data_IF_149042425457
#
_entry.id   IF_149042425457
#
_cell.length_a   1.000
_cell.length_b   1.000
_cell.length_c   1.000
_cell.angle_alpha   90.00
_cell.angle_beta   90.00
_cell.angle_gamma   90.00
#
_symmetry.space_group_name_H-M   'P 1'
#
loop_
_entity.id
_entity.type
_entity.pdbx_description
1 polymer ?
#
# COMPACT_ATOMS: atom_id res chain seq x y z
N UNK A 1 -2.43 8.14 -29.34
CA UNK A 1 -3.43 7.04 -28.11
C UNK A 1 -2.11 7.00 -26.82
N UNK A 2 -2.27 7.46 -25.88
CA UNK A 2 -1.20 7.64 -24.66
C UNK A 2 -0.82 6.45 -24.12
N UNK A 3 0.41 6.56 -23.44
CA UNK A 3 0.74 4.98 -22.59
C UNK A 3 1.33 5.81 -21.34
N UNK A 4 1.01 5.08 -20.52
CA UNK A 4 2.41 5.81 -18.84
C UNK A 4 2.47 4.41 -18.76
N UNK A 5 3.43 4.27 -17.59
CA UNK A 5 4.16 2.68 -16.59
C UNK A 5 3.30 2.92 -15.95
N UNK A 6 2.81 1.17 -15.54
CA UNK A 6 1.67 0.85 -14.98
C UNK A 6 2.35 0.97 -13.58
N UNK A 7 1.81 1.68 -12.66
CA UNK A 7 2.50 1.73 -10.84
C UNK A 7 1.94 1.00 -10.21
N UNK A 8 0.83 0.40 -10.13
CA UNK A 8 -0.13 -0.38 -9.18
C UNK A 8 -0.04 -1.69 -9.57
N UNK A 9 0.37 -2.43 -8.61
CA UNK A 9 0.69 -3.76 -8.89
C UNK A 9 -0.25 -4.47 -7.64
N UNK A 10 -0.49 -5.94 -8.25
CA UNK A 10 -0.88 -6.97 -6.63
C UNK A 10 0.04 -7.05 -6.17
N UNK A 11 0.03 -7.16 -4.78
CA UNK A 11 1.02 -7.45 -3.47
C UNK A 11 0.97 -8.75 -3.82
N UNK A 12 2.17 -9.48 -3.20
CA UNK A 12 1.95 -10.79 -3.50
C UNK A 12 2.30 -11.22 -1.70
N UNK A 13 2.12 -10.15 -0.93
CA UNK A 13 2.64 -10.35 0.39
C UNK A 13 3.57 -10.92 1.15
N UNK A 14 4.57 -11.38 0.42
CA UNK A 14 5.67 -12.05 0.50
C UNK A 14 6.31 -10.69 1.55
N UNK A 15 7.13 -11.44 2.73
CA UNK A 15 8.37 -10.64 3.62
C UNK A 15 9.84 -11.12 2.71
N UNK A 16 10.46 -10.33 2.41
CA UNK A 16 11.62 -10.66 2.02
C UNK A 16 12.74 -10.46 3.09
N UNK A 17 13.84 -11.78 3.55
CA UNK A 17 14.81 -11.36 4.07
C UNK A 17 14.62 -10.17 5.49
N UNK A 18 13.36 -10.47 6.29
CA UNK A 18 12.94 -9.22 7.34
C UNK A 18 14.21 -9.61 8.49
N UNK A 19 14.63 -9.03 9.15
CA UNK A 19 15.71 -9.53 10.51
C UNK A 19 14.20 -10.28 11.70
N UNK A 20 15.06 -11.13 12.33
CA UNK A 20 14.26 -11.40 13.26
C UNK A 20 15.19 -11.54 14.62
N UNK A 21 14.65 -11.63 15.68
CA UNK A 21 15.38 -11.64 17.37
C UNK A 21 15.33 -12.75 17.31
N UNK A 22 16.14 -13.68 17.57
CA UNK A 22 16.40 -14.72 19.04
C UNK A 22 16.21 -14.54 20.20
N UNK A 23 15.44 -15.20 20.67
CA UNK A 23 14.79 -15.27 22.36
C UNK A 23 15.94 -15.62 23.24
N UNK A 24 15.92 -15.09 24.54
CA UNK A 24 16.68 -15.14 25.65
C UNK A 24 17.55 -17.11 25.54
N UNK A 25 16.25 -17.89 25.02
CA UNK A 25 16.25 -19.00 25.08
C UNK A 25 17.24 -19.94 23.86
N UNK A 26 17.48 -18.99 23.15
CA UNK A 26 18.65 -19.16 21.61
C UNK A 26 18.32 -20.28 20.76
N UNK A 27 16.51 -20.34 21.01
CA UNK A 27 15.86 -21.59 20.56
C UNK A 27 14.46 -20.99 19.74
N UNK A 28 13.88 -19.67 19.94
CA UNK A 28 12.76 -18.85 19.78
C UNK A 28 12.85 -18.05 18.95
N UNK A 29 12.16 -17.61 17.73
CA UNK A 29 12.49 -16.59 16.65
C UNK A 29 11.41 -15.68 16.63
N UNK A 30 11.08 -14.61 17.19
CA UNK A 30 9.73 -13.83 17.16
C UNK A 30 9.71 -13.06 15.52
N UNK A 31 8.46 -13.30 14.84
CA UNK A 31 8.50 -12.62 13.41
C UNK A 31 7.93 -11.41 13.94
N UNK A 32 7.84 -10.06 13.09
CA UNK A 32 7.34 -8.91 13.25
C UNK A 32 5.54 -8.74 12.49
N UNK A 33 5.65 -10.06 11.73
CA UNK A 33 4.41 -10.44 10.86
C UNK A 33 3.74 -11.92 10.98
N UNK A 34 2.62 -12.22 11.23
CA UNK A 34 2.36 -13.41 11.06
C UNK A 34 2.26 -14.28 9.79
N UNK A 35 2.45 -15.38 10.23
CA UNK A 35 2.87 -16.22 8.61
C UNK A 35 1.53 -16.92 8.29
N UNK A 36 1.03 -16.69 6.97
CA UNK A 36 -0.12 -17.13 6.36
C UNK A 36 0.24 -18.49 5.72
N UNK A 37 1.70 -18.74 5.33
CA UNK A 37 2.06 -20.10 5.25
C UNK A 37 3.15 -20.62 5.22
N UNK A 38 3.10 -21.68 6.12
CA UNK A 38 4.56 -22.47 6.02
C UNK A 38 5.35 -23.00 5.30
N UNK A 39 4.66 -23.30 4.03
CA UNK A 39 5.36 -23.82 2.74
C UNK A 39 6.08 -22.82 2.12
N UNK A 40 5.61 -21.29 2.46
CA UNK A 40 6.54 -20.55 2.04
C UNK A 40 7.86 -19.77 2.50
N UNK A 41 7.52 -20.18 4.11
CA UNK A 41 8.68 -19.74 5.42
C UNK A 41 10.06 -20.60 4.58
N UNK A 42 11.23 -19.42 4.77
CA UNK A 42 12.50 -19.76 4.65
C UNK A 42 13.54 -18.77 5.98
N UNK A 43 14.14 -19.73 6.68
CA UNK A 43 14.80 -18.78 7.52
C UNK A 43 16.51 -19.11 7.20
N UNK A 44 17.37 -17.88 7.77
CA UNK A 44 18.62 -17.95 7.17
C UNK A 44 19.15 -17.35 8.52
N UNK A 45 20.77 -17.85 8.76
CA UNK A 45 21.34 -17.49 9.97
C UNK A 45 22.66 -16.75 9.38
N UNK A 46 22.82 -15.86 9.44
CA UNK A 46 24.66 -15.47 9.23
C UNK A 46 24.28 -16.09 7.27
N UNK A 47 23.32 -15.43 6.69
CA UNK A 47 23.01 -15.76 5.24
C UNK A 47 23.36 -17.28 4.97
N UNK A 48 23.72 -18.25 5.95
CA UNK A 48 22.85 -19.79 5.46
C UNK A 48 21.38 -19.87 5.64
N UNK A 49 20.85 -20.55 4.36
CA UNK A 49 19.54 -20.98 4.07
C UNK A 49 19.13 -22.36 5.40
N UNK A 50 18.70 -22.38 6.38
CA UNK A 50 18.31 -23.57 7.05
C UNK A 50 17.52 -24.60 6.55
N UNK A 51 17.44 -25.77 6.37
CA UNK A 51 16.58 -26.63 5.95
C UNK A 51 15.13 -26.75 6.70
N UNK A 52 14.20 -26.90 6.48
CA UNK A 52 12.98 -27.05 6.75
C UNK A 52 12.99 -27.91 8.32
N UNK A 53 13.96 -29.32 8.31
CA UNK A 53 13.91 -30.16 9.34
C UNK A 53 14.59 -29.54 10.27
N UNK A 54 14.94 -28.30 10.32
CA UNK A 54 15.92 -27.50 11.32
C UNK A 54 14.97 -27.21 12.26
N UNK A 55 13.86 -26.31 12.21
CA UNK A 55 12.89 -25.54 12.81
C UNK A 55 11.61 -26.41 12.64
N UNK A 56 10.42 -25.61 13.41
CA UNK A 56 9.11 -25.80 13.69
C UNK A 56 8.50 -24.87 13.72
N UNK A 57 7.05 -24.22 13.67
CA UNK A 57 5.83 -23.23 13.90
C UNK A 57 5.58 -23.98 15.11
N UNK A 58 5.15 -22.67 15.47
CA UNK A 58 4.17 -22.68 17.35
C UNK A 58 3.68 -21.49 17.43
N UNK A 59 2.42 -22.08 17.78
CA UNK A 59 1.00 -20.93 18.02
C UNK A 59 1.65 -20.74 19.59
N UNK A 60 1.40 -19.36 20.19
CA UNK A 60 1.71 -18.87 21.53
C UNK A 60 -0.28 -19.60 22.64
N UNK A 61 0.76 -21.00 23.60
CA UNK A 61 -0.24 -21.81 24.14
C UNK A 61 -1.38 -21.13 25.17
N UNK A 62 -1.17 -19.99 25.08
CA UNK A 62 -1.80 -19.46 26.30
C UNK A 62 -3.10 -18.36 25.94
N UNK A 63 -3.37 -18.48 24.45
CA UNK A 63 -4.77 -17.79 23.77
C UNK A 63 -5.35 -18.83 23.31
N UNK A 64 -6.66 -18.45 23.57
CA UNK A 64 -8.10 -19.21 23.29
C UNK A 64 -8.72 -18.68 21.83
N UNK A 65 -7.76 -17.99 21.69
CA UNK A 65 -7.87 -16.92 19.96
C UNK A 65 -7.11 -17.58 19.30
N UNK A 66 -7.43 -17.85 17.86
CA UNK A 66 -6.52 -18.65 17.33
C UNK A 66 -5.62 -17.52 16.76
N UNK A 67 -4.50 -17.27 17.14
CA UNK A 67 -3.79 -16.02 16.95
C UNK A 67 -2.83 -16.85 15.80
N UNK A 68 -2.58 -15.84 14.61
CA UNK A 68 -2.11 -16.81 13.73
C UNK A 68 -0.43 -16.81 14.28
N UNK A 69 0.11 -17.72 13.62
CA UNK A 69 1.72 -18.30 14.43
C UNK A 69 2.40 -17.09 13.58
N UNK A 70 3.45 -16.20 14.83
CA UNK A 70 4.39 -15.97 14.79
C UNK A 70 5.94 -16.26 15.15
N UNK A 71 5.56 -17.39 15.87
CA UNK A 71 7.14 -18.04 16.29
C UNK A 71 7.53 -19.20 15.55
N UNK A 72 8.90 -18.99 15.33
CA UNK A 72 9.54 -20.04 15.07
C UNK A 72 10.34 -20.78 16.12
N UNK A 73 10.15 -22.15 16.38
CA UNK A 73 11.59 -22.88 17.16
C UNK A 73 12.39 -23.34 16.23
N UNK A 74 13.49 -23.26 16.43
CA UNK A 74 15.02 -24.12 16.50
C UNK A 74 14.83 -25.39 16.85
N UNK A 75 15.44 -26.44 16.28
CA UNK A 75 15.33 -27.87 17.09
C UNK A 75 16.20 -27.78 17.84
N UNK A 76 17.25 -27.33 17.36
CA UNK A 76 18.87 -26.66 18.28
C UNK A 76 18.90 -25.68 18.39
N UNK A 77 19.57 -25.31 19.77
CA UNK A 77 19.86 -24.05 20.00
C UNK A 77 21.46 -23.57 19.53
N UNK A 78 20.71 -22.37 19.22
CA UNK A 78 21.88 -21.38 18.28
C UNK A 78 23.17 -21.63 19.48
N UNK A 79 24.15 -22.07 18.61
CA UNK A 79 25.51 -21.81 19.64
C UNK A 79 26.44 -20.10 19.52
N UNK A 80 25.97 -19.62 18.20
CA UNK A 80 26.03 -18.02 18.09
C UNK A 80 25.53 -17.13 19.03
N UNK A 81 26.70 -16.55 19.85
CA UNK A 81 26.23 -15.24 20.62
C UNK A 81 25.33 -14.14 19.74
N UNK A 82 25.76 -13.89 18.91
CA UNK A 82 24.55 -12.32 18.07
C UNK A 82 24.71 -13.36 16.63
N UNK A 83 23.37 -14.13 16.30
CA UNK A 83 23.26 -14.39 14.96
C UNK A 83 22.44 -13.61 14.21
N UNK A 84 22.47 -13.28 13.23
CA UNK A 84 21.88 -12.62 12.10
C UNK A 84 20.80 -12.97 11.85
N UNK A 85 19.60 -13.54 12.04
CA UNK A 85 18.50 -14.07 11.80
C UNK A 85 18.06 -13.36 10.81
N UNK A 86 17.44 -13.62 9.81
CA UNK A 86 16.46 -13.28 8.76
C UNK A 86 15.24 -14.35 8.30
N UNK A 87 14.39 -13.76 7.51
CA UNK A 87 12.69 -14.84 7.32
C UNK A 87 12.47 -14.39 5.95
N UNK A 88 12.10 -15.02 5.12
CA UNK A 88 11.55 -14.75 4.25
C UNK A 88 9.70 -15.84 4.03
N UNK A 89 8.80 -15.06 3.87
CA UNK A 89 7.49 -15.81 4.30
C UNK A 89 6.84 -14.66 3.66
N UNK A 90 5.13 -15.64 3.36
CA UNK A 90 3.88 -14.55 3.26
C UNK A 90 3.04 -14.67 4.36
N UNK A 91 2.58 -13.55 4.36
CA UNK A 91 2.04 -12.76 5.59
C UNK A 91 0.22 -12.61 5.27
N UNK A 92 -0.42 -12.64 5.78
CA UNK A 92 -1.65 -12.25 5.56
C UNK A 92 -2.59 -10.68 5.02
N UNK A 93 -3.15 -10.61 4.31
CA UNK A 93 -3.56 -9.20 3.78
C UNK A 93 -3.24 -8.13 4.59
N UNK A 94 -3.99 -8.41 6.00
CA UNK A 94 -4.09 -7.10 7.01
C UNK A 94 -3.22 -6.83 7.62
N UNK A 95 -1.88 -7.78 8.02
CA UNK A 95 -0.47 -7.44 8.28
C UNK A 95 0.28 -7.92 7.48
N UNK A 96 -0.19 -7.31 5.90
CA UNK A 96 0.92 -6.54 4.99
C UNK A 96 1.59 -5.59 5.10
N UNK A 97 2.92 -5.37 5.70
CA UNK A 97 3.40 -4.03 5.23
C UNK A 97 3.81 -3.33 4.36
N UNK A 98 3.64 -3.96 3.15
CA UNK A 98 4.11 -3.21 1.78
C UNK A 98 2.61 -3.09 1.25
N UNK A 99 1.06 -3.57 1.62
CA UNK A 99 0.20 -2.80 0.79
C UNK A 99 -0.65 -2.03 2.02
N UNK A 100 -0.42 -2.90 3.73
CA UNK A 100 -1.20 -2.31 4.44
C UNK A 100 -2.79 -2.35 4.10
N UNK A 101 -3.44 -3.44 4.03
CA UNK A 101 -4.23 -4.46 3.68
C UNK A 101 -4.72 -3.77 2.18
N UNK A 102 -4.50 -3.20 1.37
CA UNK A 102 -4.52 -2.16 0.32
C UNK A 102 -4.48 -3.18 -1.16
N UNK A 103 -3.93 -4.93 -1.15
CA UNK A 103 -4.13 -5.89 -2.06
C UNK A 103 -2.95 -4.88 -3.17
N UNK A 104 -2.89 -3.61 -3.32
CA UNK A 104 -1.72 -3.41 -4.19
C UNK A 104 -0.76 -2.76 -3.53
N UNK A 105 0.08 -2.31 -4.78
CA UNK A 105 1.92 -1.74 -4.53
C UNK A 105 1.85 -0.91 -5.57
N UNK A 106 2.33 0.43 -5.23
CA UNK A 106 3.53 1.21 -5.96
C UNK A 106 4.24 0.95 -6.57
N UNK A 107 4.96 0.24 -7.88
CA UNK A 107 5.96 -0.35 -8.32
C UNK A 107 6.49 -1.05 -9.95
N UNK A 108 7.32 -0.61 -10.21
CA UNK A 108 7.77 -0.61 -11.86
C UNK A 108 7.94 -1.86 -12.03
N UNK A 109 6.86 -2.67 -12.83
CA UNK A 109 7.06 -4.26 -13.03
C UNK A 109 7.36 -4.03 -14.47
N UNK A 110 8.27 -5.12 -14.91
CA UNK A 110 9.20 -5.79 -16.30
C UNK A 110 7.73 -7.00 -16.53
N UNK A 111 7.92 -6.86 -17.82
CA UNK A 111 7.38 -8.50 -18.38
C UNK A 111 8.14 -9.47 -18.27
N UNK A 112 7.83 -10.57 -19.11
CA UNK A 112 8.43 -11.34 -19.41
C UNK A 112 9.94 -11.28 -20.40
N UNK A 113 9.45 -10.51 -21.14
CA UNK A 113 10.86 -10.12 -22.13
C UNK A 113 11.41 -9.04 -21.71
N UNK A 114 11.51 -8.38 -20.71
CA UNK A 114 12.11 -7.04 -19.98
C UNK A 114 11.47 -5.88 -20.01
N UNK A 115 10.60 -5.51 -20.81
CA UNK A 115 9.93 -4.66 -21.18
C UNK A 115 9.15 -3.84 -20.02
N UNK A 116 8.82 -2.72 -19.60
CA UNK A 116 7.70 -2.19 -18.59
C UNK A 116 6.61 -2.51 -18.88
N UNK A 117 5.42 -2.95 -17.71
CA UNK A 117 4.57 -2.83 -17.99
C UNK A 117 3.73 -1.52 -18.25
N UNK A 118 2.60 -1.54 -19.14
CA UNK A 118 1.82 0.15 -19.00
C UNK A 118 0.82 -0.10 -18.84
N UNK A 119 -0.14 0.65 -18.91
CA UNK A 119 -1.62 1.18 -18.66
C UNK A 119 -1.62 2.23 -19.65
N UNK A 120 -3.46 1.71 -20.75
CA UNK A 120 -3.64 2.19 -21.43
C UNK A 120 -5.52 2.64 -20.86
N UNK A 121 -5.86 3.65 -21.78
CA UNK A 121 -7.63 3.88 -21.92
C UNK A 121 -8.24 4.12 -19.89
N UNK A 122 -8.87 3.15 -19.32
CA UNK A 122 -9.26 3.80 -18.14
C UNK A 122 -8.76 3.42 -17.14
N UNK A 123 -7.37 2.77 -17.74
CA UNK A 123 -6.66 1.97 -15.90
C UNK A 123 -5.30 3.36 -16.19
N UNK A 124 -5.23 3.99 -17.50
CA UNK A 124 -4.65 5.13 -17.45
C UNK A 124 -4.81 5.87 -16.76
N UNK A 125 -6.22 6.50 -16.70
CA UNK A 125 -7.33 7.34 -16.46
C UNK A 125 -7.15 7.41 -14.68
N UNK A 126 -7.05 5.82 -14.13
CA UNK A 126 -7.28 5.28 -12.84
C UNK A 126 -6.22 6.19 -11.81
N UNK A 127 -4.84 5.96 -12.54
CA UNK A 127 -3.62 6.12 -12.58
C UNK A 127 -3.29 7.35 -12.57
N UNK A 128 -4.20 8.35 -13.46
CA UNK A 128 -3.86 9.89 -13.65
C UNK A 128 -4.69 10.21 -12.10
N UNK A 129 -5.93 9.91 -11.68
CA UNK A 129 -6.97 10.07 -10.51
C UNK A 129 -5.71 10.22 -9.87
N UNK A 130 -4.98 8.70 -9.52
CA UNK A 130 -4.74 8.44 -8.27
C UNK A 130 -3.24 9.27 -8.01
N UNK A 131 -2.47 9.83 -9.06
CA UNK A 131 -1.48 10.79 -8.97
C UNK A 131 -1.93 11.93 -8.86
N UNK A 132 -2.69 12.39 -8.91
CA UNK A 132 -3.99 13.75 -9.05
C UNK A 132 -3.99 14.04 -7.36
N UNK A 133 -4.05 12.64 -6.65
CA UNK A 133 -4.60 12.70 -5.31
C UNK A 133 -3.74 12.84 -4.15
N UNK A 134 -2.77 11.84 -4.43
CA UNK A 134 -1.26 11.26 -3.66
C UNK A 134 -0.45 12.06 -3.84
N UNK A 135 -0.32 13.41 -4.96
CA UNK A 135 0.71 14.52 -4.98
C UNK A 135 0.63 15.62 -4.41
N UNK A 136 1.49 15.65 -3.65
CA UNK A 136 1.56 17.12 -2.85
C UNK A 136 1.52 18.39 -3.78
N UNK A 137 0.60 18.95 -3.38
CA UNK A 137 0.62 20.24 -4.42
C UNK A 137 1.52 21.39 -4.78
N UNK A 138 2.12 21.55 -5.83
CA UNK A 138 3.10 22.87 -5.80
C UNK A 138 4.25 21.64 -5.32
N UNK A 139 4.42 20.37 -5.70
CA UNK A 139 5.91 19.03 -5.62
C UNK A 139 6.39 19.15 -6.51
N UNK A 140 5.16 19.34 -7.91
CA UNK A 140 5.61 18.66 -9.10
C UNK A 140 5.98 20.63 -10.05
N UNK A 141 7.84 20.22 -10.49
CA UNK A 141 8.15 21.62 -11.38
C UNK A 141 7.33 22.37 -12.28
N UNK A 142 6.61 20.93 -13.10
CA UNK A 142 6.07 21.16 -14.25
C UNK A 142 4.63 21.28 -14.18
N UNK A 143 4.04 20.81 -13.39
CA UNK A 143 2.55 21.08 -13.12
C UNK A 143 2.42 21.33 -11.02
N UNK A 144 2.96 22.58 -11.21
CA UNK A 144 2.50 23.38 -9.82
C UNK A 144 1.10 23.26 -9.10
N UNK A 145 -0.29 22.64 -10.41
CA UNK A 145 -1.25 22.82 -9.83
C UNK A 145 -1.70 21.65 -9.94
N UNK A 146 -0.99 20.73 -10.08
CA UNK A 146 -0.92 18.62 -9.97
C UNK A 146 -1.22 18.67 -7.86
N UNK A 147 -1.72 17.70 -7.59
CA UNK A 147 -1.61 17.69 -6.25
C UNK A 147 -3.50 17.96 -5.30
N UNK A 148 -3.27 17.56 -4.09
CA UNK A 148 -3.80 17.99 -2.84
C UNK A 148 -2.65 18.58 -2.13
N UNK A 149 -3.40 19.25 -0.49
CA UNK A 149 -2.74 19.19 0.52
C UNK A 149 -3.22 17.91 1.80
N UNK A 150 -3.48 16.97 0.84
CA UNK A 150 -4.23 15.91 1.78
C UNK A 150 -3.17 15.67 2.73
N UNK A 151 -1.78 15.91 2.33
CA UNK A 151 -0.98 14.99 3.61
C UNK A 151 -0.49 16.69 4.49
N UNK A 152 -0.80 17.88 4.32
CA UNK A 152 -1.14 18.50 5.34
C UNK A 152 -1.90 18.06 6.67
N UNK A 153 -2.87 17.21 5.95
CA UNK A 153 -3.63 16.68 7.23
C UNK A 153 -2.76 15.73 8.41
N UNK A 154 -1.77 14.90 7.81
CA UNK A 154 -1.08 13.85 8.35
C UNK A 154 -0.46 14.85 9.69
N UNK A 155 -0.60 14.09 11.12
CA UNK A 155 -0.42 14.76 12.25
C UNK A 155 -1.30 15.92 12.61
N UNK A 156 -2.37 16.23 11.93
CA UNK A 156 -3.43 17.27 12.77
C UNK A 156 -4.23 16.73 13.62
N UNK A 157 -4.26 16.98 15.10
CA UNK A 157 -5.32 16.46 16.13
C UNK A 157 -6.67 16.78 15.49
N UNK A 158 -7.49 15.39 15.80
CA UNK A 158 -8.84 15.49 14.44
C UNK A 158 -10.10 15.56 15.88
N UNK A 159 -10.64 17.00 16.23
CA UNK A 159 -11.09 17.30 16.92
C UNK A 159 -12.44 17.13 16.75
N UNK A 160 -12.69 17.59 14.92
CA UNK A 160 -14.28 16.44 14.10
C UNK A 160 -13.58 16.01 12.97
N UNK A 161 -14.53 14.86 12.63
CA UNK A 161 -14.24 14.16 11.93
C UNK A 161 -15.32 14.90 10.45
N UNK A 162 -16.16 15.25 10.71
CA UNK A 162 -17.10 15.67 9.80
C UNK A 162 -16.78 17.01 9.01
N UNK A 163 -15.99 18.06 9.87
CA UNK A 163 -15.04 18.59 9.04
C UNK A 163 -13.65 18.42 8.33
N UNK A 164 -13.05 17.18 8.32
CA UNK A 164 -12.02 16.25 7.77
C UNK A 164 -12.53 15.85 6.56
N UNK A 165 -13.76 15.06 7.07
CA UNK A 165 -14.54 14.89 5.63
C UNK A 165 -14.70 15.45 4.59
N UNK A 166 -15.18 16.98 4.86
CA UNK A 166 -15.65 17.93 4.13
C UNK A 166 -14.06 18.25 3.52
N UNK A 167 -13.02 18.85 3.81
CA UNK A 167 -11.70 19.12 3.88
C UNK A 167 -11.12 18.29 2.84
N UNK A 168 -11.31 16.52 2.86
CA UNK A 168 -10.72 15.66 2.12
C UNK A 168 -11.71 15.57 0.68
N UNK A 169 -12.82 15.66 0.91
CA UNK A 169 -13.78 15.68 0.16
C UNK A 169 -13.34 17.29 -1.48
N UNK A 170 -13.46 18.33 -0.57
CA UNK A 170 -13.38 19.55 -1.21
C UNK A 170 -11.97 19.23 -1.85
N UNK A 171 -10.64 19.06 -1.21
CA UNK A 171 -9.18 19.12 -1.92
C UNK A 171 -9.73 18.04 -3.38
N UNK A 172 -10.22 16.70 -3.17
CA UNK A 172 -10.11 15.88 -4.12
C UNK A 172 -11.10 16.02 -5.17
N UNK A 173 -12.29 16.93 -4.90
CA UNK A 173 -13.21 17.16 -6.28
C UNK A 173 -12.47 18.48 -7.13
N UNK A 174 -11.98 19.13 -6.12
CA UNK A 174 -11.00 20.95 -7.02
C UNK A 174 -9.63 20.16 -7.99
N UNK A 175 -9.23 19.02 -7.05
CA UNK A 175 -7.97 18.32 -7.63
C UNK A 175 -8.56 17.73 -9.08
N UNK A 176 -9.56 17.20 -9.00
CA UNK A 176 -9.84 16.56 -10.38
C UNK A 176 -10.41 17.26 -10.86
N UNK A 177 -11.04 18.52 -10.80
CA UNK A 177 -12.02 19.62 -11.71
C UNK A 177 -10.75 20.05 -12.16
N UNK A 178 -9.20 20.56 -11.61
CA UNK A 178 -8.14 20.27 -12.39
C UNK A 178 -7.38 19.73 -13.31
N UNK A 179 -7.71 18.53 -13.01
CA UNK A 179 -7.46 16.95 -13.79
C UNK A 179 -8.28 17.16 -15.42
N UNK A 180 -9.36 17.40 -15.21
CA UNK A 180 -10.35 17.96 -16.21
C UNK A 180 -10.74 18.59 -17.40
N UNK A 181 -9.88 20.08 -16.71
CA UNK A 181 -8.88 21.32 -17.34
C UNK A 181 -7.85 21.02 -17.85
N UNK A 182 -6.88 20.41 -17.57
CA UNK A 182 -5.83 19.92 -17.77
C UNK A 182 -5.85 19.13 -19.23
N UNK A 183 -6.92 18.30 -19.27
CA UNK A 183 -7.53 17.21 -20.57
C UNK A 183 -7.65 18.22 -21.72
N UNK A 184 -9.05 19.20 -21.21
CA UNK A 184 -9.47 19.72 -21.84
C UNK A 184 -8.03 20.79 -23.04
N UNK A 185 -6.94 21.60 -21.98
CA UNK A 185 -6.06 21.82 -22.49
C UNK A 185 -5.43 20.77 -23.56
N UNK A 186 -5.20 19.70 -23.22
CA UNK A 186 -4.61 18.53 -23.91
C UNK A 186 -5.42 18.16 -25.12
N UNK A 187 -6.57 18.60 -25.28
CA UNK A 187 -7.53 18.16 -26.55
C UNK A 187 -6.99 19.54 -27.63
N UNK A 188 -7.56 20.33 -26.83
CA UNK A 188 -7.34 21.91 -27.87
C UNK A 188 -5.54 21.76 -28.28
N UNK A 189 -4.45 20.97 -28.24
CA UNK A 189 -3.37 21.00 -28.69
C UNK A 189 -3.36 19.82 -29.37
N UNK A 190 -4.38 19.18 -30.00
CA UNK A 190 -4.62 18.23 -30.97
C UNK A 190 -3.99 17.14 -30.77
N UNK A 191 -3.98 17.20 -29.34
CA UNK A 191 -2.95 15.23 -29.04
C UNK A 191 -4.15 14.44 -29.20
N UNK A 192 -3.69 12.45 -29.71
CA UNK A 192 -4.79 11.87 -29.79
C UNK A 192 -5.08 11.21 -28.13
N UNK A 193 -5.82 11.41 -27.80
CA UNK A 193 -6.43 10.67 -26.12
C UNK A 193 -7.37 10.07 -26.47
N UNK A 194 -7.68 8.93 -25.71
CA UNK A 194 -8.63 8.00 -26.01
C UNK A 194 -9.95 8.51 -25.37
N UNK A 195 -11.27 7.98 -25.65
CA UNK A 195 -12.33 8.36 -24.67
C UNK A 195 -12.10 7.86 -23.17
N UNK A 196 -11.39 6.59 -23.54
CA UNK A 196 -11.09 5.79 -21.83
C UNK A 196 -10.27 6.59 -20.70
N UNK A 197 -9.63 7.61 -21.60
CA UNK A 197 -8.25 8.28 -20.55
C UNK A 197 -8.69 9.43 -20.43
N UNK A 198 -10.41 10.16 -20.55
CA UNK A 198 -10.41 11.53 -20.34
C UNK A 198 -12.06 11.13 -19.14
N UNK A 199 -11.69 11.70 -18.18
CA UNK A 199 -12.88 12.40 -17.07
C UNK A 199 -13.53 13.18 -17.26
N UNK A 200 -15.01 12.37 -17.80
CA UNK A 200 -16.14 13.10 -17.52
C UNK A 200 -16.91 13.35 -16.42
N UNK A 201 -17.56 12.59 -15.40
CA UNK A 201 -18.01 13.09 -14.13
C UNK A 201 -17.06 12.33 -13.04
N UNK A 202 -16.95 13.44 -12.33
CA UNK A 202 -16.59 13.08 -10.66
C UNK A 202 -17.82 12.51 -9.86
N UNK A 203 -18.13 11.16 -9.61
CA UNK A 203 -19.04 10.63 -8.41
C UNK A 203 -18.92 10.70 -7.15
N UNK A 204 -19.07 9.59 -6.64
CA UNK A 204 -19.10 10.28 -4.76
C UNK A 204 -17.78 9.84 -4.14
N UNK A 205 -17.07 10.85 -3.33
CA UNK A 205 -16.20 10.71 -2.52
C UNK A 205 -16.43 10.18 -0.97
N UNK A 206 -16.36 9.06 -0.73
CA UNK A 206 -16.63 8.58 0.15
C UNK A 206 -15.29 8.42 1.22
N UNK A 207 -15.40 9.23 2.59
CA UNK A 207 -14.72 9.34 3.43
C UNK A 207 -15.00 8.75 4.51
N UNK A 208 -13.97 7.59 5.18
CA UNK A 208 -14.51 6.77 6.41
C UNK A 208 -13.45 6.36 7.21
N UNK A 209 -13.59 6.09 8.53
CA UNK A 209 -12.29 5.40 9.61
C UNK A 209 -12.27 3.92 9.07
N UNK A 210 -11.11 3.87 9.11
CA UNK A 210 -10.74 2.59 8.94
C UNK A 210 -11.00 1.62 10.79
N UNK A 211 -10.99 0.42 10.33
CA UNK A 211 -10.52 -0.43 12.38
C UNK A 211 -10.12 0.20 12.86
N UNK A 212 -8.76 0.93 12.29
CA UNK A 212 -7.75 1.65 12.94
C UNK A 212 -8.25 3.08 12.94
N UNK A 213 -8.71 3.86 14.25
CA UNK A 213 -9.30 5.14 14.22
C UNK A 213 -8.16 6.12 13.46
N UNK A 214 -7.13 6.08 13.02
CA UNK A 214 -5.81 6.76 13.00
C UNK A 214 -5.74 6.73 11.51
N UNK A 215 -6.69 6.00 10.70
CA UNK A 215 -6.51 5.86 9.32
C UNK A 215 -7.80 6.21 8.90
N UNK A 216 -8.15 7.04 7.86
CA UNK A 216 -8.97 7.04 6.73
C UNK A 216 -8.79 6.01 5.06
N UNK A 217 -9.72 5.68 5.26
CA UNK A 217 -10.32 5.26 3.92
C UNK A 217 -10.95 6.24 3.25
N UNK A 218 -10.24 6.64 2.11
CA UNK A 218 -11.14 7.58 0.85
C UNK A 218 -11.18 7.02 -0.59
N UNK A 219 -12.27 6.88 -0.48
CA UNK A 219 -12.99 6.01 -2.16
C UNK A 219 -13.15 7.26 -2.97
N UNK A 220 -12.83 7.33 -4.33
CA UNK A 220 -13.14 8.35 -5.13
C UNK A 220 -14.13 7.55 -6.09
N UNK A 221 -15.08 7.81 -6.56
CA UNK A 221 -15.82 7.03 -7.98
C UNK A 221 -15.92 7.90 -8.77
N UNK A 222 -15.88 7.79 -10.14
CA UNK A 222 -15.74 8.13 -11.34
C UNK A 222 -16.03 7.60 -12.48
N UNK A 223 -16.60 8.61 -13.49
CA UNK A 223 -16.81 7.78 -15.06
C UNK A 223 -16.27 8.68 -16.39
N UNK A 224 -14.97 7.17 -17.18
CA UNK A 224 -14.69 8.04 -18.22
C UNK A 224 -15.77 8.38 -18.92
N UNK A 225 -15.25 9.17 -19.97
CA UNK A 225 -16.00 9.39 -20.88
C UNK A 225 -16.43 8.14 -21.93
N UNK A 226 -15.54 7.32 -22.52
CA UNK A 226 -16.36 6.15 -22.83
C UNK A 226 -17.44 5.81 -22.00
N UNK A 227 -17.99 5.78 -21.04
CA UNK A 227 -18.95 5.79 -20.32
C UNK A 227 -18.91 4.80 -18.95
N UNK A 228 -17.64 4.39 -18.85
CA UNK A 228 -17.77 2.88 -17.99
C UNK A 228 -16.92 4.26 -16.54
N UNK A 229 -17.79 3.53 -15.18
CA UNK A 229 -17.78 3.78 -13.89
C UNK A 229 -16.18 3.22 -13.24
N UNK A 230 -15.39 3.83 -12.97
CA UNK A 230 -14.48 3.18 -12.26
C UNK A 230 -14.34 3.59 -10.71
N UNK A 231 -13.71 3.23 -10.17
CA UNK A 231 -13.54 3.86 -8.33
C UNK A 231 -11.72 3.52 -8.04
N UNK A 232 -11.12 4.21 -7.56
CA UNK A 232 -9.92 4.66 -6.83
C UNK A 232 -9.97 4.67 -5.02
N UNK A 233 -9.39 3.69 -4.87
CA UNK A 233 -9.42 4.04 -2.72
C UNK A 233 -7.79 3.97 -2.72
N UNK A 234 -7.95 5.24 -1.55
CA UNK A 234 -6.31 5.57 -0.48
C UNK A 234 -6.63 5.63 0.99
N UNK A 235 -5.84 5.04 1.53
CA UNK A 235 -5.70 5.09 2.84
C UNK A 235 -4.91 6.37 2.97
N UNK A 236 -5.14 6.99 3.99
CA UNK A 236 -4.25 8.27 4.45
C UNK A 236 -4.59 8.12 6.39
N UNK A 237 -2.96 7.86 6.68
CA UNK A 237 -2.63 7.74 7.81
C UNK A 237 -2.59 9.06 8.88
N UNK A 238 -3.51 9.46 9.84
CA UNK A 238 -3.75 10.51 10.21
C UNK A 238 -2.61 11.03 11.20
N UNK A 239 -2.31 9.78 12.06
CA UNK A 239 -0.99 10.62 13.13
C UNK A 239 -0.37 8.95 13.52
N UNK A 240 1.05 9.31 13.59
CA UNK A 240 2.17 8.22 14.17
C UNK A 240 2.55 8.57 15.43
N UNK A 241 1.00 8.80 16.63
CA UNK A 241 1.93 8.37 17.57
C UNK A 241 1.61 6.87 18.27
N UNK A 242 2.57 6.07 18.25
CA UNK A 242 3.02 4.79 18.47
C UNK A 242 2.48 5.19 19.86
N UNK A 243 1.31 4.67 20.75
CA UNK A 243 1.23 4.39 21.90
C UNK A 243 2.13 3.82 22.32
N UNK A 244 3.33 4.71 22.87
CA UNK A 244 4.25 3.58 23.64
C UNK A 244 3.45 3.18 24.74
N UNK A 245 3.12 1.60 25.10
CA UNK A 245 2.37 1.07 26.21
C UNK A 245 3.76 1.14 27.04
N UNK A 246 4.30 2.25 28.02
CA UNK A 246 4.87 2.49 29.31
C UNK A 246 3.88 1.95 30.37
#
# INVERSE_FOLDING_TARGET
>A
MSIDIKLQNACDHRINWIRSELETDRKTIFLSYPIASTASFKLRINNVVLPKSSYGFSNSEESTVVEPTRYVSLKKKSKLNDPIIEAQYTTFLDYCPKCVGLRYIDDLTYDKSGDLNTVRNEYLLVQNVEKRVITELGSNVFHENMGTNLHSLVNQKILDFDLIRNQITDQIITSLNRLKESQRTLLASRREVSDGELLDKIGEVIVERAEDPTILRVTVTFTARSGRTLEYTQFLELSRQRVAFV
#
